data_IF_080829087443
#
_entry.id   IF_080829087443
#
_cell.length_a   1.000
_cell.length_b   1.000
_cell.length_c   1.000
_cell.angle_alpha   90.00
_cell.angle_beta   90.00
_cell.angle_gamma   90.00
#
_symmetry.space_group_name_H-M   'P 1'
#
loop_
_entity.id
_entity.type
_entity.pdbx_description
1 polymer ?
#
# COMPACT_ATOMS: atom_id res chain seq x y z
N UNK A 1 -9.05 -0.40 47.19
CA UNK A 1 -8.92 -1.50 46.56
C UNK A 1 -9.96 -1.76 45.64
N UNK A 2 -10.88 -0.74 45.10
CA UNK A 2 -12.17 -1.15 44.36
C UNK A 2 -12.00 -1.16 42.53
N UNK A 3 -10.86 0.22 42.69
CA UNK A 3 -10.68 0.51 41.12
C UNK A 3 -9.90 -0.90 40.49
N UNK A 4 -8.95 -1.95 40.88
CA UNK A 4 -8.56 -3.39 40.30
C UNK A 4 -9.53 -4.04 39.59
N UNK A 5 -10.48 -4.59 40.56
CA UNK A 5 -11.54 -5.18 40.02
C UNK A 5 -12.46 -5.03 38.87
N UNK A 6 -12.62 -3.67 38.95
CA UNK A 6 -13.29 -3.09 37.89
C UNK A 6 -13.04 -3.16 36.72
N UNK A 7 -11.40 -2.38 36.34
CA UNK A 7 -10.51 -2.60 35.06
C UNK A 7 -10.07 -4.21 34.93
N UNK A 8 -10.08 -4.85 35.32
CA UNK A 8 -9.99 -6.42 35.89
C UNK A 8 -11.21 -6.92 34.66
N UNK A 9 -12.46 -6.56 35.28
CA UNK A 9 -13.48 -7.07 34.46
C UNK A 9 -13.70 -6.37 33.07
N UNK A 10 -13.47 -5.25 33.47
CA UNK A 10 -13.62 -4.78 31.68
C UNK A 10 -12.40 -5.43 30.57
N UNK A 11 -11.05 -5.63 31.34
CA UNK A 11 -10.34 -5.90 30.44
C UNK A 11 -10.86 -7.47 29.73
N UNK A 12 -11.61 -8.21 30.93
CA UNK A 12 -12.40 -9.32 30.40
C UNK A 12 -13.49 -9.49 29.63
N UNK A 13 -13.98 -8.91 29.68
CA UNK A 13 -15.08 -8.44 29.03
C UNK A 13 -14.47 -7.89 27.46
N UNK A 14 -13.66 -6.87 27.57
CA UNK A 14 -13.14 -7.11 26.28
C UNK A 14 -12.29 -8.03 25.43
N UNK A 15 -11.95 -8.78 26.18
CA UNK A 15 -11.28 -10.28 26.03
C UNK A 15 -12.28 -11.29 24.96
N UNK A 16 -12.90 -11.21 25.71
CA UNK A 16 -14.15 -12.20 25.52
C UNK A 16 -14.42 -12.34 24.28
N UNK A 17 -15.03 -9.93 23.90
CA UNK A 17 -15.35 -9.70 22.54
C UNK A 17 -15.15 -10.00 21.22
N UNK A 18 -13.50 -10.36 21.90
CA UNK A 18 -12.01 -9.85 21.00
C UNK A 18 -12.51 -11.67 20.30
N UNK A 19 -12.65 -12.69 21.38
CA UNK A 19 -12.46 -13.74 21.25
C UNK A 19 -13.43 -14.60 20.31
N UNK A 20 -14.64 -13.64 20.70
CA UNK A 20 -15.70 -13.90 19.90
C UNK A 20 -16.20 -13.50 18.52
N UNK A 21 -15.13 -12.66 18.41
CA UNK A 21 -14.84 -12.15 16.89
C UNK A 21 -14.36 -12.53 16.31
N UNK A 22 -12.73 -13.40 16.66
CA UNK A 22 -11.71 -13.80 16.16
C UNK A 22 -12.66 -15.67 15.96
N UNK A 23 -13.40 -16.03 16.42
CA UNK A 23 -14.20 -17.12 16.44
C UNK A 23 -14.99 -17.44 15.32
N UNK A 24 -15.74 -15.92 15.33
CA UNK A 24 -17.18 -15.99 14.48
C UNK A 24 -16.30 -15.61 13.05
N UNK A 25 -15.24 -14.66 12.97
CA UNK A 25 -13.97 -15.00 11.51
C UNK A 25 -13.71 -16.04 10.90
N UNK A 26 -13.71 -16.61 11.85
CA UNK A 26 -12.68 -18.52 11.56
C UNK A 26 -14.18 -19.34 11.30
N UNK A 27 -15.48 -19.05 11.78
CA UNK A 27 -16.36 -19.84 11.16
C UNK A 27 -16.97 -19.27 9.75
N UNK A 28 -16.97 -18.11 9.54
CA UNK A 28 -17.46 -17.95 8.56
C UNK A 28 -16.44 -17.71 7.00
N UNK A 29 -15.27 -18.09 7.94
CA UNK A 29 -14.60 -18.60 6.59
C UNK A 29 -14.69 -19.86 6.49
N UNK A 30 -14.54 -20.85 7.41
CA UNK A 30 -14.73 -22.58 6.59
C UNK A 30 -16.11 -22.39 6.04
N UNK A 31 -17.22 -21.49 6.13
CA UNK A 31 -18.35 -21.55 5.79
C UNK A 31 -18.59 -21.10 4.19
N UNK A 32 -18.06 -20.10 4.17
CA UNK A 32 -17.68 -19.24 2.74
C UNK A 32 -16.74 -20.07 2.57
N UNK A 33 -16.15 -21.37 2.48
CA UNK A 33 -14.97 -22.13 1.89
C UNK A 33 -13.74 -21.16 1.33
N UNK A 34 -13.55 -20.25 2.15
CA UNK A 34 -12.59 -19.67 2.04
C UNK A 34 -11.36 -20.03 1.75
N UNK A 35 -10.45 -20.75 1.21
CA UNK A 35 -9.40 -21.25 1.66
C UNK A 35 -8.33 -19.72 1.70
N UNK A 36 -6.60 -20.81 2.21
CA UNK A 36 -5.68 -19.73 1.65
C UNK A 36 -5.44 -19.44 0.21
N UNK A 37 -5.60 -17.97 -0.01
CA UNK A 37 -5.62 -17.25 -1.22
C UNK A 37 -3.90 -17.04 -1.62
N UNK A 38 -3.14 -17.36 -2.49
CA UNK A 38 -2.07 -16.96 -2.50
C UNK A 38 -1.76 -15.84 -3.87
N UNK A 39 -2.85 -15.04 -4.05
CA UNK A 39 -3.27 -14.74 -5.37
C UNK A 39 -3.97 -12.89 -4.29
N UNK A 40 -3.44 -11.50 -4.78
CA UNK A 40 -4.20 -10.52 -4.50
C UNK A 40 -4.67 -9.63 -5.41
N UNK A 41 -5.53 -8.94 -4.91
CA UNK A 41 -6.83 -8.33 -6.09
C UNK A 41 -5.34 -7.52 -7.07
N UNK A 42 -4.59 -6.78 -6.45
CA UNK A 42 -2.99 -6.85 -7.59
C UNK A 42 -1.89 -7.21 -8.12
N UNK A 43 -2.13 -8.61 -7.99
CA UNK A 43 -1.95 -9.47 -8.83
C UNK A 43 -2.65 -9.45 -10.17
N UNK A 44 -3.65 -9.40 -9.69
CA UNK A 44 -4.83 -9.28 -11.06
C UNK A 44 -4.62 -8.36 -12.14
N UNK A 45 -4.23 -7.33 -11.37
CA UNK A 45 -4.53 -5.78 -12.25
C UNK A 45 -3.25 -6.13 -12.57
N UNK A 46 -1.91 -6.34 -11.93
CA UNK A 46 -0.57 -7.11 -12.60
C UNK A 46 -0.85 -7.98 -14.15
N UNK A 47 -1.70 -9.07 -14.07
CA UNK A 47 -1.99 -9.86 -14.96
C UNK A 47 -2.80 -9.55 -16.18
N UNK A 48 -3.95 -8.51 -15.53
CA UNK A 48 -4.67 -7.69 -16.80
C UNK A 48 -4.54 -6.14 -17.29
N UNK A 49 -3.20 -6.29 -17.48
CA UNK A 49 -2.36 -4.83 -18.42
C UNK A 49 -2.93 -5.36 -19.72
N UNK A 50 -3.45 -5.28 -20.37
CA UNK A 50 -4.11 -4.27 -21.25
C UNK A 50 -5.49 -3.38 -21.15
N UNK A 51 -5.81 -2.59 -21.08
CA UNK A 51 -7.12 -1.02 -21.81
C UNK A 51 -8.32 -1.62 -21.02
N UNK A 52 -8.61 -0.40 -20.12
CA UNK A 52 -9.81 0.36 -19.79
C UNK A 52 -10.14 0.31 -18.37
N UNK A 53 -10.68 1.77 -18.05
CA UNK A 53 -11.20 3.00 -17.32
C UNK A 53 -12.67 2.01 -16.48
N UNK A 54 -12.73 2.36 -15.20
CA UNK A 54 -13.97 2.57 -14.24
C UNK A 54 -13.74 3.46 -12.96
N UNK A 55 -14.49 4.34 -12.87
CA UNK A 55 -15.10 5.36 -11.65
C UNK A 55 -14.95 4.74 -9.79
N UNK A 56 -15.16 5.88 -9.15
CA UNK A 56 -15.15 6.08 -8.30
C UNK A 56 -16.00 6.05 -6.97
N UNK A 57 -15.81 6.10 -5.45
CA UNK A 57 -16.35 6.11 -4.48
C UNK A 57 -15.70 6.44 -3.17
N UNK A 58 -16.18 7.33 -1.95
CA UNK A 58 -15.54 9.08 -1.53
C UNK A 58 -14.45 8.49 -0.45
N UNK A 59 -13.91 9.48 -0.08
CA UNK A 59 -12.71 9.38 0.99
C UNK A 59 -12.87 10.13 2.19
N UNK A 60 -12.18 9.93 3.08
CA UNK A 60 -11.86 10.74 4.61
C UNK A 60 -10.54 11.00 5.10
N UNK A 61 -11.11 12.26 5.12
CA UNK A 61 -9.86 13.61 5.35
C UNK A 61 -9.41 13.32 6.57
N UNK A 62 -7.84 13.73 6.91
CA UNK A 62 -7.41 14.26 8.17
C UNK A 62 -5.76 13.61 8.75
N UNK A 63 -5.25 14.17 8.38
CA UNK A 63 -3.66 14.71 8.92
C UNK A 63 -2.58 15.05 8.03
N UNK A 64 -1.70 16.04 8.68
CA UNK A 64 -0.88 16.52 7.41
C UNK A 64 0.58 15.45 6.87
N UNK A 65 0.10 15.50 5.75
CA UNK A 65 0.68 14.30 4.75
C UNK A 65 2.24 13.96 4.93
N UNK A 66 3.03 14.43 5.78
CA UNK A 66 4.46 14.79 5.63
C UNK A 66 5.24 14.09 6.58
N UNK A 67 4.40 13.53 7.47
CA UNK A 67 5.40 12.98 8.88
C UNK A 67 5.50 11.28 8.55
N UNK A 68 6.75 11.10 8.64
CA UNK A 68 6.72 9.54 8.60
C UNK A 68 6.36 8.98 9.46
N UNK A 69 5.64 9.33 10.64
CA UNK A 69 4.97 8.78 11.61
C UNK A 69 3.50 7.90 11.02
N UNK A 70 2.71 8.82 10.32
CA UNK A 70 1.71 8.75 9.62
C UNK A 70 1.95 7.38 8.49
N UNK A 71 2.99 7.40 8.16
CA UNK A 71 3.08 6.31 7.12
C UNK A 71 3.32 5.11 8.18
N UNK A 72 4.23 5.00 9.14
CA UNK A 72 4.20 4.03 10.16
C UNK A 72 2.60 3.32 10.84
N UNK A 73 2.02 4.78 10.97
CA UNK A 73 0.40 3.98 11.60
C UNK A 73 -0.11 3.42 10.60
N UNK A 74 0.00 3.83 9.60
CA UNK A 74 -0.89 3.37 8.10
C UNK A 74 -0.45 2.30 7.75
N UNK A 75 1.19 1.67 8.10
CA UNK A 75 1.37 0.07 7.67
C UNK A 75 1.31 -0.87 9.06
N UNK A 76 0.86 -0.51 9.77
CA UNK A 76 0.57 -0.57 10.93
C UNK A 76 -0.71 -2.00 11.02
N UNK A 77 -1.50 -1.09 10.00
CA UNK A 77 -2.74 -1.95 9.98
C UNK A 77 -2.92 -3.02 8.79
N UNK A 78 -3.42 -4.28 9.58
CA UNK A 78 -3.03 -5.29 8.84
C UNK A 78 -3.43 -5.31 7.41
N UNK A 79 -2.88 -6.32 6.44
CA UNK A 79 -3.40 -6.50 4.88
C UNK A 79 -2.86 -5.11 4.28
N UNK A 80 -2.66 -4.28 4.83
CA UNK A 80 -2.39 -2.57 3.87
C UNK A 80 -1.52 -3.07 2.66
N UNK A 81 -2.36 -2.47 1.59
CA UNK A 81 -1.16 -2.45 0.37
C UNK A 81 -0.71 -1.22 0.53
N UNK A 82 0.90 -1.01 -0.03
CA UNK A 82 1.34 0.14 -0.40
C UNK A 82 1.88 0.22 -1.55
N UNK A 83 1.01 1.29 -2.33
CA UNK A 83 1.51 1.58 -4.05
C UNK A 83 2.38 2.42 -3.78
N UNK A 84 3.47 2.49 -4.66
CA UNK A 84 4.52 3.40 -5.07
C UNK A 84 4.75 4.39 -5.93
N UNK A 85 4.87 5.42 -6.09
CA UNK A 85 4.63 5.82 -7.54
C UNK A 85 6.72 6.34 -7.38
N UNK A 86 7.14 5.09 -8.45
CA UNK A 86 8.85 5.34 -8.31
C UNK A 86 9.26 6.14 -8.63
N UNK A 87 9.05 7.28 -10.00
CA UNK A 87 9.61 8.24 -10.03
C UNK A 87 9.49 9.70 -9.49
N UNK A 88 8.21 9.64 -9.27
CA UNK A 88 8.21 10.62 -8.49
C UNK A 88 8.96 10.34 -6.74
N UNK A 89 8.98 9.30 -6.19
CA UNK A 89 9.67 9.02 -5.46
C UNK A 89 11.45 9.33 -5.71
N UNK A 90 11.82 8.62 -6.58
CA UNK A 90 13.66 9.11 -6.82
C UNK A 90 13.69 10.23 -7.48
N UNK A 91 13.14 10.71 -8.22
CA UNK A 91 13.41 12.25 -8.43
C UNK A 91 13.40 13.41 -7.59
N UNK A 92 12.61 12.79 -6.22
CA UNK A 92 12.51 13.67 -5.08
C UNK A 92 13.32 13.46 -4.02
N UNK A 93 14.03 12.49 -4.11
CA UNK A 93 15.20 11.71 -3.05
C UNK A 93 16.46 11.97 -4.01
N UNK A 94 16.37 11.63 -5.31
CA UNK A 94 17.79 11.06 -5.49
C UNK A 94 17.53 11.06 -6.85
N UNK A 95 17.57 12.00 -7.51
CA UNK A 95 16.72 12.65 -8.98
C UNK A 95 18.18 12.94 -10.16
N UNK A 96 19.31 12.92 -9.13
CA UNK A 96 20.46 13.16 -9.71
C UNK A 96 21.57 11.84 -10.03
N UNK A 97 20.64 10.66 -9.97
CA UNK A 97 20.97 9.02 -10.21
C UNK A 97 20.68 8.91 -11.71
N UNK A 98 21.40 7.72 -11.84
CA UNK A 98 20.78 7.30 -13.55
C UNK A 98 19.15 6.26 -13.17
N UNK A 99 18.85 6.58 -14.24
CA UNK A 99 17.32 5.85 -13.71
C UNK A 99 17.39 4.55 -12.92
N UNK A 100 18.41 3.68 -13.60
CA UNK A 100 18.99 2.40 -12.88
C UNK A 100 18.66 2.48 -11.47
N UNK A 101 20.03 3.33 -10.70
CA UNK A 101 20.71 3.60 -9.60
C UNK A 101 19.43 3.85 -8.69
N UNK A 102 18.38 4.55 -9.27
CA UNK A 102 17.66 5.47 -8.51
C UNK A 102 16.45 4.13 -8.27
N UNK A 103 16.22 3.42 -9.33
CA UNK A 103 15.39 1.76 -8.88
C UNK A 103 15.61 1.02 -8.16
N UNK A 104 17.31 0.99 -8.12
CA UNK A 104 18.02 0.00 -7.41
C UNK A 104 18.03 0.34 -5.63
N UNK A 105 17.66 1.49 -6.02
CA UNK A 105 18.06 2.07 -4.37
C UNK A 105 16.49 2.28 -4.00
N UNK A 106 15.53 2.37 -4.65
CA UNK A 106 14.21 2.72 -4.08
C UNK A 106 13.46 1.09 -3.58
N UNK A 107 14.04 0.37 -4.48
CA UNK A 107 13.75 -1.21 -4.20
C UNK A 107 14.32 -2.12 -2.85
N UNK A 108 15.61 -1.38 -3.37
CA UNK A 108 16.38 -1.72 -1.86
C UNK A 108 15.61 -1.43 -0.50
N UNK A 109 15.20 -0.34 -0.17
CA UNK A 109 14.48 0.31 0.77
C UNK A 109 13.31 -0.53 0.93
N UNK A 110 12.60 -0.76 0.02
CA UNK A 110 11.14 -1.20 0.08
C UNK A 110 11.09 -2.63 0.70
N UNK A 111 12.53 -3.27 0.18
CA UNK A 111 12.47 -4.90 1.06
C UNK A 111 12.13 -4.80 2.21
N UNK A 112 12.73 -3.54 2.87
CA UNK A 112 12.59 -3.63 4.43
C UNK A 112 11.13 -3.63 4.94
N UNK A 113 10.34 -2.67 4.09
CA UNK A 113 8.44 -2.49 4.58
C UNK A 113 8.39 -3.31 4.25
N UNK A 114 8.64 -4.64 2.95
CA UNK A 114 8.04 -5.60 2.43
C UNK A 114 8.13 -7.05 3.75
N UNK A 115 9.80 -6.74 3.99
CA UNK A 115 9.69 -7.88 5.15
C UNK A 115 8.84 -7.81 6.38
N UNK A 116 8.43 -6.64 6.64
CA UNK A 116 7.29 -6.74 7.92
C UNK A 116 5.61 -6.82 7.11
N UNK A 117 5.68 -7.76 6.25
CA UNK A 117 4.19 -8.40 5.83
C UNK A 117 3.47 -7.68 5.63
N UNK A 118 4.19 -6.11 5.04
CA UNK A 118 3.24 -4.90 4.25
C UNK A 118 3.19 -5.64 2.71
N UNK A 119 2.18 -5.58 1.82
CA UNK A 119 2.56 -5.75 0.19
C UNK A 119 2.92 -4.36 -0.67
N UNK A 120 3.79 -4.87 -1.12
CA UNK A 120 4.48 -3.45 -1.99
C UNK A 120 4.46 -3.43 -3.11
N UNK A 121 3.77 -2.94 -4.04
CA UNK A 121 3.54 -2.87 -5.39
C UNK A 121 4.13 -1.30 -5.96
N UNK A 122 5.28 -1.30 -6.81
CA UNK A 122 6.21 -0.18 -7.22
C UNK A 122 5.65 0.35 -8.59
N UNK A 123 4.97 1.00 -8.84
CA UNK A 123 4.81 1.44 -10.40
C UNK A 123 5.77 2.68 -11.47
N UNK A 124 6.46 1.95 -12.43
CA UNK A 124 7.46 3.40 -12.82
C UNK A 124 7.00 3.51 -14.43
N UNK A 125 7.11 4.49 -14.54
CA UNK A 125 6.69 5.17 -16.18
C UNK A 125 7.60 4.35 -17.23
N UNK A 126 6.70 3.55 -18.22
CA UNK A 126 7.52 2.59 -18.82
C UNK A 126 8.30 3.27 -20.36
N UNK A 127 7.95 4.74 -20.66
CA UNK A 127 8.67 4.82 -21.87
C UNK A 127 10.58 4.77 -21.43
N UNK A 128 10.94 4.45 -20.67
CA UNK A 128 11.73 3.63 -19.83
C UNK A 128 12.74 2.56 -20.66
N UNK A 129 13.03 2.19 -21.65
CA UNK A 129 13.79 1.10 -22.48
C UNK A 129 14.65 0.21 -21.93
N UNK A 130 15.50 0.30 -20.81
CA UNK A 130 15.89 -0.61 -19.53
C UNK A 130 14.91 -0.72 -18.32
N UNK A 131 13.74 -0.35 -18.77
CA UNK A 131 12.29 -0.97 -17.80
C UNK A 131 12.37 -2.82 -18.15
N UNK A 132 12.39 -3.10 -18.98
CA UNK A 132 12.20 -4.73 -18.86
C UNK A 132 13.00 -5.60 -18.84
N UNK A 133 13.78 -5.12 -18.07
CA UNK A 133 15.20 -5.95 -17.42
C UNK A 133 15.28 -5.99 -16.37
N UNK A 134 13.92 -5.36 -15.28
CA UNK A 134 14.27 -5.12 -13.89
C UNK A 134 14.27 -5.84 -13.10
N UNK A 135 14.19 -7.04 -12.66
CA UNK A 135 14.59 -8.34 -11.29
C UNK A 135 13.76 -7.78 -10.77
N UNK A 136 12.46 -7.64 -9.80
CA UNK A 136 11.81 -7.19 -8.94
C UNK A 136 12.33 -8.59 -8.02
N UNK A 137 12.73 -7.71 -6.71
CA UNK A 137 13.36 -8.58 -5.60
C UNK A 137 12.13 -9.24 -4.94
N UNK A 138 12.19 -10.32 -4.35
CA UNK A 138 11.07 -11.22 -3.34
C UNK A 138 10.57 -10.56 -2.25
N UNK A 139 9.31 -10.04 -2.60
CA UNK A 139 8.31 -9.33 -1.52
C UNK A 139 7.96 -8.15 -2.31
N UNK A 140 8.45 -7.10 -3.39
CA UNK A 140 8.06 -6.15 -3.65
C UNK A 140 7.66 -6.50 -5.12
N UNK A 141 6.35 -6.41 -5.41
CA UNK A 141 5.93 -6.23 -6.87
C UNK A 141 6.67 -5.03 -7.46
N UNK A 142 6.69 -5.05 -8.89
CA UNK A 142 7.46 -3.63 -9.64
C UNK A 142 6.38 -4.09 -11.08
N UNK A 143 5.79 -2.98 -11.05
CA UNK A 143 5.46 -3.22 -12.34
C UNK A 143 5.77 -1.55 -13.49
N UNK A 144 5.77 -1.55 -14.61
CA UNK A 144 5.91 -0.87 -15.69
C UNK A 144 4.51 -0.37 -16.25
N UNK A 145 4.32 1.19 -16.47
CA UNK A 145 3.32 0.94 -17.41
C UNK A 145 3.49 1.07 -19.13
N UNK A 146 2.26 0.59 -20.00
CA UNK A 146 2.87 0.23 -20.82
C UNK A 146 1.95 1.97 -21.91
N UNK A 147 2.73 2.83 -21.82
CA UNK A 147 2.58 3.94 -22.87
C UNK A 147 1.21 5.05 -22.17
N UNK A 148 0.81 4.57 -20.81
CA UNK A 148 0.32 5.22 -20.04
C UNK A 148 1.06 5.89 -19.20
N UNK A 149 0.83 7.01 -18.58
CA UNK A 149 1.52 7.83 -16.98
C UNK A 149 1.09 6.24 -16.14
N UNK A 150 2.31 6.75 -15.05
CA UNK A 150 2.22 5.82 -14.05
C UNK A 150 1.18 5.56 -12.99
N UNK A 151 0.39 7.55 -13.22
CA UNK A 151 -0.74 7.95 -12.77
C UNK A 151 -2.26 6.28 -12.85
N UNK A 152 -2.22 6.34 -14.23
CA UNK A 152 -3.36 5.48 -14.42
C UNK A 152 -3.27 4.16 -13.64
N UNK A 153 -2.08 3.50 -14.40
CA UNK A 153 -1.77 2.17 -13.20
C UNK A 153 -1.97 2.33 -11.71
N UNK A 154 -1.28 3.33 -11.15
CA UNK A 154 -1.54 3.35 -9.72
C UNK A 154 -3.60 3.47 -9.55
N UNK A 155 -4.74 4.30 -10.10
CA UNK A 155 -5.54 4.50 -10.05
C UNK A 155 -6.16 3.07 -10.48
N UNK A 156 -6.02 2.18 -11.18
CA UNK A 156 -6.39 1.14 -11.55
C UNK A 156 -5.71 -0.25 -10.38
N UNK A 157 -5.10 0.06 -9.83
CA UNK A 157 -4.34 -0.57 -8.73
C UNK A 157 -5.22 -0.42 -7.18
N UNK A 158 -5.48 0.99 -7.15
CA UNK A 158 -6.65 1.11 -6.33
C UNK A 158 -7.88 1.17 -6.04
N UNK A 159 -8.37 1.00 -7.35
CA UNK A 159 -9.79 0.17 -7.88
C UNK A 159 -10.12 -1.02 -7.72
N UNK A 160 -9.20 -1.96 -8.01
CA UNK A 160 -9.26 -2.90 -8.11
C UNK A 160 -9.23 -3.72 -6.57
N UNK A 161 -8.95 -3.14 -5.48
CA UNK A 161 -8.96 -3.59 -4.29
C UNK A 161 -10.02 -2.94 -3.40
N UNK A 162 -10.42 -4.07 -2.71
CA UNK A 162 -11.79 -4.27 -2.37
C UNK A 162 -12.28 -3.74 -1.43
N UNK A 163 -13.54 -3.26 -1.03
CA UNK A 163 -13.78 -2.17 -0.25
C UNK A 163 -13.72 -2.33 1.24
N UNK A 164 -12.81 -1.73 1.94
CA UNK A 164 -12.60 -1.70 3.40
C UNK A 164 -11.33 -2.19 3.43
N UNK A 165 -10.35 -2.81 2.63
CA UNK A 165 -8.43 -2.92 2.61
C UNK A 165 -8.37 -1.70 2.29
N UNK A 166 -7.23 -1.08 3.74
CA UNK A 166 -6.35 -0.30 3.34
C UNK A 166 -5.14 -0.21 2.38
N UNK A 167 -5.18 1.11 1.48
CA UNK A 167 -4.40 1.11 0.84
C UNK A 167 -3.81 2.76 1.13
N UNK A 168 -2.64 2.73 0.72
CA UNK A 168 -1.14 3.72 0.91
C UNK A 168 -0.80 3.99 0.01
N UNK A 169 -1.39 5.19 -0.55
CA UNK A 169 -0.29 5.66 -2.01
C UNK A 169 0.63 6.46 -1.63
N UNK A 170 2.25 6.33 -2.24
CA UNK A 170 2.95 6.91 -1.57
C UNK A 170 3.55 7.87 -3.43
N UNK A 171 2.77 9.07 -3.80
CA UNK A 171 3.29 10.16 -4.37
C UNK A 171 2.93 11.45 -4.32
N UNK A 172 3.77 12.64 -4.43
CA UNK A 172 3.66 14.18 -4.23
C UNK A 172 2.53 14.96 -5.74
N UNK A 173 1.83 14.19 -6.51
CA UNK A 173 1.38 14.37 -7.45
C UNK A 173 0.48 14.93 -6.93
N UNK A 174 -0.74 15.86 -7.14
CA UNK A 174 -1.45 16.77 -6.65
C UNK A 174 -2.72 15.73 -7.76
N UNK A 175 -2.55 15.50 -8.81
CA UNK A 175 -3.79 15.10 -9.28
C UNK A 175 -3.89 13.47 -8.90
N UNK A 176 -3.13 12.97 -8.84
CA UNK A 176 -2.88 11.31 -8.74
C UNK A 176 -3.45 11.23 -7.27
N UNK A 177 -2.88 12.34 -6.49
CA UNK A 177 -3.31 12.08 -5.19
C UNK A 177 -4.69 12.24 -4.57
N UNK A 178 -5.69 13.32 -5.31
CA UNK A 178 -6.69 13.81 -5.28
C UNK A 178 -7.68 12.72 -5.63
N UNK A 179 -7.04 11.86 -6.82
CA UNK A 179 -7.82 10.92 -7.43
C UNK A 179 -7.71 9.74 -6.31
N UNK A 180 -7.02 9.37 -6.48
CA UNK A 180 -6.80 8.27 -5.26
C UNK A 180 -7.29 8.44 -3.62
N UNK A 181 -7.81 9.38 -3.23
CA UNK A 181 -8.03 10.06 -2.19
C UNK A 181 -9.35 9.81 -2.34
N UNK A 182 -9.71 10.39 -3.72
CA UNK A 182 -11.54 10.01 -3.78
C UNK A 182 -12.17 8.56 -4.31
N UNK A 183 -10.68 7.78 -4.26
CA UNK A 183 -11.28 6.41 -4.40
C UNK A 183 -11.27 5.57 -3.35
N UNK A 184 -10.95 6.29 -1.87
CA UNK A 184 -10.81 5.69 -0.44
C UNK A 184 -9.32 5.68 -0.22
N UNK A 185 -8.12 5.74 -0.75
CA UNK A 185 -7.20 5.39 -0.43
C UNK A 185 -6.50 6.11 0.60
N UNK A 186 -5.20 6.47 0.99
CA UNK A 186 -4.76 7.51 2.21
C UNK A 186 -3.75 7.44 0.83
N UNK A 187 -2.99 8.99 0.97
CA UNK A 187 -1.97 9.49 0.29
C UNK A 187 -1.28 9.96 0.96
N UNK A 188 0.32 9.85 0.52
CA UNK A 188 1.24 10.11 1.67
C UNK A 188 2.15 10.78 0.49
N UNK A 189 3.16 11.81 1.13
CA UNK A 189 3.78 12.21 -0.17
C UNK A 189 5.39 11.37 0.05
N UNK A 190 5.99 11.83 -1.14
CA UNK A 190 7.60 10.91 -1.58
C UNK A 190 8.44 11.21 -0.23
N UNK A 191 8.12 12.39 0.13
CA UNK A 191 9.28 13.16 1.48
C UNK A 191 9.02 11.97 2.80
N UNK A 192 7.63 11.45 3.01
CA UNK A 192 7.61 11.16 4.30
C UNK A 192 7.95 9.17 3.83
N UNK A 193 8.34 8.90 2.64
CA UNK A 193 8.53 7.80 2.83
C UNK A 193 10.02 7.64 2.46
N UNK A 194 10.89 8.89 2.19
CA UNK A 194 12.13 8.77 1.49
C UNK A 194 12.63 9.26 2.90
N UNK A 195 12.17 9.64 4.01
CA UNK A 195 12.29 9.87 5.56
C UNK A 195 12.52 8.87 6.18
N UNK A 196 11.36 7.92 6.37
CA UNK A 196 10.83 6.60 6.60
C UNK A 196 11.99 5.51 6.08
N UNK A 197 12.35 5.46 4.99
CA UNK A 197 13.40 4.93 4.42
C UNK A 197 14.68 4.99 4.58
N UNK A 198 14.99 6.17 5.32
CA UNK A 198 16.11 6.66 5.79
C UNK A 198 16.77 6.57 6.94
N UNK A 199 15.47 5.93 7.98
CA UNK A 199 15.77 5.58 9.50
C UNK A 199 16.31 4.07 8.63
N UNK A 200 17.08 3.68 9.70
CA UNK A 200 17.91 2.29 9.59
C UNK A 200 16.83 0.80 10.40
#
# INVERSE_FOLDING_TARGET
>A
RSRTSTADLATARARLLLDTVVDAAAGLRRELALGPSTTTPADEVAAALPDAAGRARPGSRGRAGDDPALLDDLLSVPRTHLVVDGYNVTKTGFGDLTLAEQRDRLLAGLLRVAAGGTEVTVCFDGADAAARAVRAPRGVRVLFSSGEIADDLIRRLVAAEPPGRPVVVVTSDRAVSDDVQRMGAACVPARALLARLARR
#
